data_IF_335459187753
#
_entry.id   IF_335459187753
#
_cell.length_a   1.000
_cell.length_b   1.000
_cell.length_c   1.000
_cell.angle_alpha   90.00
_cell.angle_beta   90.00
_cell.angle_gamma   90.00
#
_symmetry.space_group_name_H-M   'P 1'
#
loop_
_entity.id
_entity.type
_entity.pdbx_description
1 polymer ?
#
# COMPACT_ATOMS: atom_id res chain seq x y z
N UNK A 1 5.23 8.41 16.75
CA UNK A 1 5.88 7.45 15.13
C UNK A 1 4.00 7.64 14.90
N UNK A 2 4.09 7.81 13.10
CA UNK A 2 2.61 7.89 12.83
C UNK A 2 1.60 6.70 12.56
N UNK A 3 2.13 5.19 12.98
CA UNK A 3 1.97 3.78 12.60
C UNK A 3 2.78 3.56 13.64
N UNK A 4 2.42 2.27 14.49
CA UNK A 4 2.72 1.80 15.30
C UNK A 4 3.70 0.47 14.48
N UNK A 5 4.80 -0.65 14.80
CA UNK A 5 5.70 -1.18 14.11
C UNK A 5 4.14 -2.44 13.50
N UNK A 6 3.56 -2.86 14.68
CA UNK A 6 2.78 -4.25 14.25
C UNK A 6 1.31 -3.95 12.94
N UNK A 7 1.01 -1.86 13.18
CA UNK A 7 0.05 -1.83 11.56
C UNK A 7 1.34 -1.48 10.84
N UNK A 8 2.16 -1.38 10.06
CA UNK A 8 3.21 -1.43 9.27
C UNK A 8 3.18 -2.69 8.75
N UNK A 9 3.21 -3.73 8.78
CA UNK A 9 2.72 -4.76 8.46
C UNK A 9 1.72 -5.46 7.50
N UNK A 10 0.55 -4.26 8.00
CA UNK A 10 -0.17 -4.33 6.66
C UNK A 10 -0.20 -3.09 5.94
N UNK A 11 0.79 -2.42 5.85
CA UNK A 11 0.96 -1.27 4.65
C UNK A 11 1.35 -1.64 3.23
N UNK A 12 0.82 -1.31 2.28
CA UNK A 12 1.56 -1.47 1.20
C UNK A 12 1.80 0.52 0.45
N UNK A 13 2.56 0.65 0.12
CA UNK A 13 2.77 1.40 -0.79
C UNK A 13 2.46 2.60 0.04
N UNK A 14 2.75 3.06 1.54
CA UNK A 14 2.12 3.93 1.63
C UNK A 14 1.20 3.92 2.98
N UNK A 15 0.17 3.43 2.66
CA UNK A 15 -1.64 3.34 3.13
C UNK A 15 -1.78 1.21 2.46
N UNK A 16 -3.45 1.12 2.90
CA UNK A 16 -3.72 -0.06 2.91
C UNK A 16 -3.56 -0.76 1.31
N UNK A 17 -3.64 -1.80 1.24
CA UNK A 17 -3.74 -2.98 -0.01
C UNK A 17 -5.26 -2.95 -0.72
N UNK A 18 -5.79 -2.34 -1.77
CA UNK A 18 -7.00 -2.20 -1.90
C UNK A 18 -7.94 -3.64 -2.33
N UNK A 19 -7.19 -4.33 -2.92
CA UNK A 19 -7.24 -5.84 -2.96
C UNK A 19 -7.93 -6.65 -1.56
N UNK A 20 -7.23 -6.28 -0.87
CA UNK A 20 -7.69 -7.10 0.50
C UNK A 20 -8.68 -6.34 1.25
N UNK A 21 -8.77 -4.89 0.96
CA UNK A 21 -10.05 -4.14 1.21
C UNK A 21 -11.83 -4.71 0.94
N UNK A 22 -11.24 -5.12 -0.67
CA UNK A 22 -12.48 -5.63 -1.10
C UNK A 22 -12.70 -7.16 -0.77
N UNK A 23 -11.65 -7.61 -0.48
CA UNK A 23 -12.10 -8.95 -0.05
C UNK A 23 -12.86 -9.09 1.58
N UNK A 24 -12.15 -8.13 2.33
CA UNK A 24 -13.03 -8.06 3.45
C UNK A 24 -14.63 -6.96 3.66
N UNK A 25 -14.85 -6.75 2.39
CA UNK A 25 -15.83 -5.74 2.33
C UNK A 25 -16.84 -6.79 1.79
N UNK A 26 -16.64 -8.09 1.13
CA UNK A 26 -17.36 -8.96 0.15
C UNK A 26 -17.93 -9.61 1.29
N UNK A 27 -16.81 -9.59 2.42
CA UNK A 27 -17.65 -11.07 3.12
C UNK A 27 -18.55 -9.66 4.71
N UNK A 28 -18.93 -8.64 4.52
CA UNK A 28 -19.76 -8.27 5.25
C UNK A 28 -21.14 -7.19 4.79
N UNK A 29 -21.11 -7.14 3.41
CA UNK A 29 -22.52 -6.60 2.39
C UNK A 29 -22.73 -7.78 2.16
N UNK A 30 -23.88 -8.15 2.65
CA UNK A 30 -25.20 -9.25 2.02
C UNK A 30 -26.70 -8.28 2.09
N UNK A 31 -27.21 -8.89 1.31
CA UNK A 31 -27.22 -9.75 -0.17
C UNK A 31 -26.56 -8.40 -1.43
N UNK A 32 -25.78 -9.18 -2.00
CA UNK A 32 -25.04 -8.88 -3.15
C UNK A 32 -25.73 -10.00 -4.40
N UNK A 33 -26.09 -9.03 -5.57
CA UNK A 33 -26.44 -9.71 -6.64
C UNK A 33 -25.60 -10.33 -7.35
N UNK A 34 -26.16 -11.25 -8.39
CA UNK A 34 -24.89 -12.09 -9.23
C UNK A 34 -24.08 -11.35 -9.78
N UNK A 35 -24.29 -10.25 -10.33
CA UNK A 35 -24.04 -9.40 -11.37
C UNK A 35 -22.99 -8.04 -10.67
N UNK A 36 -23.46 -7.83 -9.17
CA UNK A 36 -22.45 -7.21 -8.23
C UNK A 36 -21.47 -8.19 -8.14
N UNK A 37 -21.60 -9.41 -7.21
CA UNK A 37 -20.44 -10.32 -6.72
C UNK A 37 -19.53 -10.72 -8.51
N UNK A 38 -19.67 -10.74 -9.56
CA UNK A 38 -19.19 -10.74 -11.06
C UNK A 38 -18.22 -9.32 -11.25
N UNK A 39 -19.03 -8.43 -11.07
CA UNK A 39 -18.32 -7.31 -11.24
C UNK A 39 -17.05 -7.03 -10.01
N UNK A 40 -17.48 -7.23 -8.41
CA UNK A 40 -16.45 -7.06 -7.31
C UNK A 40 -15.23 -8.19 -8.06
N UNK A 41 -15.34 -9.47 -8.38
CA UNK A 41 -14.10 -10.31 -8.44
C UNK A 41 -13.53 -9.58 -10.10
N UNK A 42 -14.12 -9.04 -10.62
CA UNK A 42 -13.21 -8.25 -11.54
C UNK A 42 -12.46 -7.20 -11.37
N UNK A 43 -13.06 -6.45 -10.86
CA UNK A 43 -12.59 -5.70 -9.49
C UNK A 43 -11.34 -5.72 -9.11
N UNK A 44 -11.16 -6.93 -8.50
CA UNK A 44 -10.40 -6.86 -7.69
C UNK A 44 -9.36 -8.06 -8.45
N UNK A 45 -9.60 -8.61 -9.26
CA UNK A 45 -8.53 -9.78 -9.74
C UNK A 45 -7.26 -8.24 -10.58
N UNK A 46 -8.37 -7.10 -11.56
CA UNK A 46 -7.84 -6.09 -12.15
C UNK A 46 -6.78 -4.94 -11.40
N UNK A 47 -7.44 -5.39 -9.76
CA UNK A 47 -6.79 -4.52 -8.71
C UNK A 47 -5.36 -4.93 -8.14
N UNK A 48 -5.40 -6.43 -8.10
CA UNK A 48 -4.58 -7.30 -7.78
C UNK A 48 -3.28 -7.22 -8.84
N UNK A 49 -3.75 -7.14 -10.23
CA UNK A 49 -2.87 -7.00 -11.18
C UNK A 49 -1.77 -5.92 -11.43
N UNK A 50 -2.55 -4.67 -11.07
CA UNK A 50 -1.68 -3.05 -10.80
C UNK A 50 -1.39 -3.70 -9.45
N UNK A 51 -1.58 -3.75 -8.34
CA UNK A 51 -0.79 -4.23 -7.00
C UNK A 51 0.18 -4.71 -7.53
N UNK A 52 0.43 -5.85 -8.06
CA UNK A 52 1.66 -7.00 -8.29
C UNK A 52 2.39 -5.78 -9.13
N UNK A 53 1.80 -5.79 -10.47
CA UNK A 53 2.74 -4.28 -11.51
C UNK A 53 3.87 -3.62 -10.51
N UNK A 54 3.04 -3.14 -9.70
CA UNK A 54 3.61 -1.69 -8.79
C UNK A 54 4.44 -2.31 -7.88
N UNK A 55 4.15 -3.59 -7.38
CA UNK A 55 5.39 -4.20 -6.15
C UNK A 55 6.12 -4.62 -6.47
N UNK A 56 5.96 -4.93 -8.01
CA UNK A 56 7.74 -5.47 -8.59
C UNK A 56 8.18 -4.44 -9.35
N UNK A 57 8.26 -3.35 -9.91
CA UNK A 57 8.42 -1.85 -9.82
C UNK A 57 9.22 -1.61 -8.51
N UNK A 58 8.61 -1.36 -7.71
CA UNK A 58 8.99 -0.84 -6.69
C UNK A 58 9.95 -1.40 -5.95
N UNK A 59 10.44 -3.22 -5.67
CA UNK A 59 11.06 -4.21 -5.54
C UNK A 59 12.19 -3.55 -6.80
N UNK A 60 12.44 -3.47 -7.92
CA UNK A 60 13.41 -3.40 -8.65
C UNK A 60 13.64 -1.41 -8.12
N UNK A 61 13.46 -0.71 -8.08
CA UNK A 61 13.69 0.34 -7.53
C UNK A 61 14.22 0.68 -6.23
N UNK A 62 13.89 -0.27 -5.23
CA UNK A 62 15.01 -0.27 -4.16
C UNK A 62 16.08 -1.21 -3.99
N UNK A 63 15.78 -2.35 -5.02
CA UNK A 63 17.66 -3.05 -5.79
C UNK A 63 18.41 -1.74 -5.81
N UNK A 64 18.26 -1.17 -7.03
CA UNK A 64 18.49 -0.21 -7.70
C UNK A 64 19.10 1.00 -6.94
N UNK A 65 18.34 1.32 -6.35
CA UNK A 65 18.70 2.39 -5.18
C UNK A 65 19.53 1.76 -4.17
N UNK A 66 19.78 0.37 -3.26
CA UNK A 66 20.82 -0.29 -2.77
C UNK A 66 21.67 -0.51 -2.85
N UNK A 67 21.78 -0.58 -4.69
CA UNK A 67 22.93 -0.57 -5.83
C UNK A 67 23.86 0.26 -5.37
N UNK A 68 23.10 1.82 -5.77
CA UNK A 68 23.29 3.20 -5.69
C UNK A 68 24.21 3.34 -4.39
N UNK A 69 23.50 2.90 -3.23
CA UNK A 69 24.13 3.52 -2.31
C UNK A 69 25.32 2.44 -1.52
N UNK A 70 25.45 1.30 -2.09
CA UNK A 70 26.16 0.60 -1.23
C UNK A 70 27.66 0.77 -2.40
N UNK A 71 27.42 1.41 -3.68
CA UNK A 71 28.58 2.08 -4.71
C UNK A 71 29.83 2.28 -3.96
N UNK A 72 31.08 2.05 -4.06
CA UNK A 72 31.96 2.56 -3.92
C UNK A 72 32.27 4.00 -3.82
N UNK A 73 31.47 4.73 -4.96
CA UNK A 73 31.94 6.11 -5.62
C UNK A 73 31.02 6.96 -3.66
N UNK A 74 30.34 6.34 -3.34
CA UNK A 74 29.83 6.80 -2.04
C UNK A 74 30.52 6.54 -0.71
N UNK A 75 31.41 5.34 -0.25
CA UNK A 75 31.53 5.00 0.74
C UNK A 75 32.98 4.98 0.79
N UNK A 76 33.63 5.27 -0.52
CA UNK A 76 35.54 5.91 -0.70
C UNK A 76 35.47 6.68 -1.84
N UNK A 77 34.78 7.36 -1.38
CA UNK A 77 34.42 8.71 -3.25
C UNK A 77 36.05 9.45 -3.51
N UNK A 78 36.46 9.03 -5.07
CA UNK A 78 37.72 8.42 -5.16
C UNK A 78 38.03 10.63 -5.44
N UNK A 79 36.85 11.53 -6.07
CA UNK A 79 36.88 12.56 -6.10
C UNK A 79 35.39 13.11 -5.29
N UNK A 80 35.07 14.17 -4.99
CA UNK A 80 33.99 15.40 -4.81
C UNK A 80 32.70 15.19 -6.21
N UNK A 81 33.18 15.54 -7.74
CA UNK A 81 32.20 14.94 -9.08
C UNK A 81 31.35 13.88 -8.71
N UNK A 82 32.27 12.63 -8.34
CA UNK A 82 31.77 11.02 -8.57
C UNK A 82 30.54 11.15 -7.68
N UNK A 83 31.34 11.20 -6.28
CA UNK A 83 30.34 11.34 -5.08
C UNK A 83 28.95 12.26 -5.26
N UNK A 84 29.13 13.60 -5.70
CA UNK A 84 27.79 13.84 -6.24
C UNK A 84 27.03 13.93 -7.62
N UNK A 85 27.76 12.94 -7.89
CA UNK A 85 27.64 11.95 -9.69
C UNK A 85 25.81 11.02 -8.53
N UNK A 86 26.68 10.39 -7.89
CA UNK A 86 26.35 9.42 -7.56
C UNK A 86 24.53 9.52 -6.15
N UNK A 87 25.00 10.60 -5.94
CA UNK A 87 23.97 11.06 -5.21
C UNK A 87 23.14 12.03 -5.63
N UNK A 88 22.89 12.25 -6.79
CA UNK A 88 22.40 13.22 -7.91
C UNK A 88 21.51 11.73 -8.59
N UNK A 89 21.87 11.01 -9.15
CA UNK A 89 21.28 9.47 -9.15
C UNK A 89 20.29 8.58 -7.96
N UNK A 90 21.00 8.53 -6.27
CA UNK A 90 20.45 8.75 -5.30
C UNK A 90 19.00 8.93 -5.18
N UNK A 91 19.35 10.68 -5.45
CA UNK A 91 18.07 11.51 -5.29
C UNK A 91 16.91 11.22 -5.92
N UNK A 92 17.46 11.14 -7.78
CA UNK A 92 15.96 10.84 -8.56
C UNK A 92 15.60 9.79 -8.12
N UNK A 93 16.37 8.48 -7.93
CA UNK A 93 15.76 7.21 -7.36
C UNK A 93 14.92 7.12 -6.11
N UNK A 94 15.15 8.39 -5.09
CA UNK A 94 14.18 8.98 -4.55
C UNK A 94 12.71 9.18 -5.22
N UNK A 95 13.00 10.56 -6.01
CA UNK A 95 12.31 11.01 -6.42
C UNK A 95 11.04 9.97 -7.04
N UNK A 96 11.76 8.99 -8.09
CA UNK A 96 10.82 7.83 -8.32
C UNK A 96 9.97 7.15 -7.62
N UNK A 97 10.55 7.12 -6.22
CA UNK A 97 9.66 6.50 -5.11
C UNK A 97 8.80 7.06 -4.80
N UNK A 98 8.42 8.39 -4.67
CA UNK A 98 7.61 9.37 -4.54
C UNK A 98 6.34 9.48 -5.59
N UNK A 99 7.04 9.09 -6.85
CA UNK A 99 5.99 8.25 -8.08
C UNK A 99 5.28 6.67 -7.91
N UNK A 100 5.95 5.88 -7.17
CA UNK A 100 4.87 4.94 -6.41
C UNK A 100 3.80 4.85 -6.00
N UNK A 101 4.50 5.94 -4.40
CA UNK A 101 3.66 6.69 -3.68
C UNK A 101 2.19 6.85 -4.12
N UNK A 102 2.10 7.75 -5.17
CA UNK A 102 0.87 8.07 -5.78
C UNK A 102 0.36 7.72 -6.75
N UNK A 103 1.10 6.97 -7.41
CA UNK A 103 0.59 5.66 -8.51
C UNK A 103 -0.32 4.71 -7.53
N UNK A 104 -0.19 4.32 -6.32
CA UNK A 104 -0.58 3.51 -5.27
C UNK A 104 -1.69 3.81 -4.61
N UNK A 105 -1.77 5.35 -4.41
CA UNK A 105 -2.70 6.30 -3.96
C UNK A 105 -4.12 6.20 -5.11
N UNK A 106 -3.34 6.34 -5.92
CA UNK A 106 -4.47 6.41 -7.69
C UNK A 106 -5.04 5.31 -7.57
N UNK A 107 -4.69 4.54 -7.93
CA UNK A 107 -5.23 2.75 -7.53
C UNK A 107 -5.84 2.70 -6.03
N UNK A 108 -5.92 2.99 -5.48
CA UNK A 108 -6.27 3.31 -3.85
C UNK A 108 -7.86 3.85 -4.57
N UNK A 109 -7.60 5.07 -4.69
CA UNK A 109 -9.08 5.84 -4.90
C UNK A 109 -10.13 5.40 -6.11
N UNK A 110 -8.79 4.80 -7.36
CA UNK A 110 -9.89 4.44 -8.82
C UNK A 110 -10.36 3.43 -7.82
N UNK A 111 -9.85 2.20 -7.11
CA UNK A 111 -10.47 0.76 -6.74
C UNK A 111 -11.66 1.19 -6.18
N UNK A 112 -11.99 2.05 -5.07
CA UNK A 112 -12.70 2.48 -4.30
C UNK A 112 -14.04 3.00 -5.12
N UNK A 113 -13.57 4.14 -5.82
CA UNK A 113 -14.68 4.70 -6.50
C UNK A 113 -15.29 3.73 -7.35
N UNK A 114 -14.59 2.66 -8.16
CA UNK A 114 -15.62 1.20 -8.73
C UNK A 114 -15.94 1.15 -8.26
N UNK A 115 -15.50 0.08 -6.70
CA UNK A 115 -16.43 -0.64 -5.77
C UNK A 115 -18.12 -0.08 -5.38
N UNK A 116 -18.00 1.40 -5.58
CA UNK A 116 -19.06 2.65 -5.52
C UNK A 116 -20.32 2.19 -6.61
N UNK A 117 -19.50 2.43 -7.91
CA UNK A 117 -20.64 2.21 -8.81
C UNK A 117 -21.09 0.63 -9.26
N UNK A 118 -20.45 -0.84 -8.42
CA UNK A 118 -21.04 -1.10 -8.49
C UNK A 118 -22.45 -2.13 -7.38
N UNK A 119 -21.89 -0.94 -6.09
CA UNK A 119 -22.98 -1.45 -5.26
C UNK A 119 -24.00 -0.10 -5.02
N UNK A 120 -25.02 -0.68 -4.94
CA UNK A 120 -26.30 0.57 -4.41
C UNK A 120 -25.45 1.36 -3.54
N UNK A 121 -26.43 2.89 -3.09
CA UNK A 121 -26.03 3.35 -1.93
C UNK A 121 -26.04 3.05 -0.76
N UNK A 122 -26.93 2.57 -0.17
CA UNK A 122 -27.25 1.34 0.75
C UNK A 122 -26.00 0.44 1.22
N UNK A 123 -25.54 -0.33 0.20
CA UNK A 123 -24.03 -1.41 -0.07
C UNK A 123 -23.18 -0.24 0.28
N UNK A 124 -22.72 0.80 -0.48
CA UNK A 124 -21.78 1.32 -0.65
C UNK A 124 -21.38 2.18 0.86
N UNK A 125 -22.81 2.42 1.90
CA UNK A 125 -22.73 2.94 3.45
C UNK A 125 -22.30 2.23 4.23
N UNK A 126 -22.80 0.87 4.30
CA UNK A 126 -22.37 -0.32 4.69
C UNK A 126 -20.78 -0.63 4.27
N UNK A 127 -20.23 -0.77 2.88
CA UNK A 127 -18.68 -0.96 2.80
C UNK A 127 -18.30 0.02 3.30
N UNK A 128 -17.95 1.40 3.07
CA UNK A 128 -17.65 2.49 3.91
C UNK A 128 -17.25 1.95 6.20
N UNK A 129 -18.56 1.67 6.28
CA UNK A 129 -18.66 1.92 7.51
C UNK A 129 -17.46 0.00 7.86
N UNK A 130 -17.73 -0.57 7.18
CA UNK A 130 -17.12 -2.17 7.32
C UNK A 130 -15.69 -1.44 7.21
N UNK A 131 -15.17 -0.85 6.71
CA UNK A 131 -14.22 -0.46 6.00
C UNK A 131 -13.52 0.22 7.40
N UNK A 132 -13.97 1.25 8.07
CA UNK A 132 -13.82 1.89 8.89
C UNK A 132 -13.78 0.88 10.51
N UNK A 133 -14.45 0.23 10.28
CA UNK A 133 -14.18 -0.82 11.74
C UNK A 133 -12.77 -2.15 11.35
N UNK A 134 -12.73 -2.42 10.70
CA UNK A 134 -11.07 -2.86 10.34
C UNK A 134 -9.98 -2.70 10.60
N UNK A 135 -9.98 -1.01 10.15
CA UNK A 135 -9.20 -0.52 10.81
C UNK A 135 -9.15 -0.15 12.02
N UNK A 136 -10.40 0.25 12.60
CA UNK A 136 -10.04 0.64 13.64
C UNK A 136 -10.00 -0.58 14.62
N UNK A 137 -10.29 -1.92 14.49
CA UNK A 137 -9.71 -2.96 14.97
C UNK A 137 -8.51 -3.48 14.94
N UNK A 138 -7.90 -2.93 13.53
CA UNK A 138 -6.71 -3.34 13.24
C UNK A 138 -5.48 -2.52 14.37
N UNK A 139 -5.84 -1.11 14.52
CA UNK A 139 -4.94 -0.05 15.46
C UNK A 139 -5.85 -0.59 16.81
N UNK A 140 -6.81 -1.17 17.48
CA UNK A 140 -6.58 -1.58 18.27
C UNK A 140 -5.99 -3.18 18.64
N UNK A 141 -6.05 -3.69 17.80
CA UNK A 141 -5.29 -4.84 18.41
C UNK A 141 -3.70 -4.78 18.48
N UNK A 142 -3.51 -2.95 17.38
CA UNK A 142 -1.73 -3.12 17.53
C UNK A 142 -1.28 -2.66 19.04
N UNK A 143 -2.42 -1.67 19.78
CA UNK A 143 -2.22 -0.76 20.40
C UNK A 143 -2.48 -1.40 21.84
N UNK A 144 -2.94 -3.06 21.45
CA UNK A 144 -3.06 -3.60 22.76
C UNK A 144 -1.70 -4.15 22.92
N UNK A 145 -1.24 -5.36 21.44
CA UNK A 145 0.44 -5.16 21.22
C UNK A 145 1.23 -4.73 21.89
N UNK A 146 1.18 -3.21 22.02
CA UNK A 146 2.36 -2.21 22.47
C UNK A 146 2.28 -2.21 24.00
N UNK A 147 0.91 -2.18 24.40
CA UNK A 147 0.95 -2.26 25.60
C UNK A 147 1.42 -3.56 26.27
N UNK A 148 1.49 -4.76 26.06
CA UNK A 148 1.92 -6.27 26.93
C UNK A 148 2.94 -6.07 27.64
N UNK A 149 2.74 -6.83 28.73
CA UNK A 149 4.20 -6.89 29.67
C UNK A 149 5.24 -7.15 28.76
N UNK A 150 6.64 -6.88 29.11
CA UNK A 150 7.20 -7.53 28.83
C UNK A 150 8.80 -8.33 29.29
N UNK A 151 8.53 -9.40 29.75
CA UNK A 151 9.67 -9.81 30.81
C UNK A 151 10.91 -8.99 30.33
N UNK A 152 10.98 -8.89 31.77
CA UNK A 152 12.72 -8.10 31.73
C UNK A 152 13.55 -9.45 31.98
#
# INVERSE_FOLDING_TARGET
MWKTPAERCFMWMGGFRPSEVIKIILNQIEPLTEQQILGICGLQQSTQEAEEALSQGLEALNQSLSDTIASDSLSAPPNMANYMGQMAIAMNKLSTLEGFVRQADNLRHQTIHRLQQVLTTRQAARCLLAMAEYFHRLRALSSLWMARPRQE
#
